data_IF_986261377381
#
_entry.id   IF_986261377381
#
_cell.length_a   1.000
_cell.length_b   1.000
_cell.length_c   1.000
_cell.angle_alpha   90.00
_cell.angle_beta   90.00
_cell.angle_gamma   90.00
#
_symmetry.space_group_name_H-M   'P 1'
#
loop_
_entity.id
_entity.type
_entity.pdbx_description
1 polymer ?
#
# COMPACT_ATOMS: atom_id res chain seq x y z
N UNK A 1 7.24 -14.90 -0.72
CA UNK A 1 6.09 -15.55 -0.51
C UNK A 1 5.77 -16.52 -0.50
N UNK A 2 5.61 -17.94 -1.56
CA UNK A 2 5.53 -18.70 -1.92
C UNK A 2 6.23 -19.98 -0.91
N UNK A 3 7.47 -19.66 -0.78
CA UNK A 3 8.49 -20.33 -0.34
C UNK A 3 8.50 -19.96 1.34
N UNK A 4 7.78 -19.27 1.67
CA UNK A 4 7.29 -18.95 2.94
C UNK A 4 5.63 -19.26 3.75
N UNK A 5 5.34 -19.96 2.36
CA UNK A 5 4.28 -20.52 2.81
C UNK A 5 2.96 -20.07 2.78
N UNK A 6 3.36 -18.14 2.12
CA UNK A 6 2.15 -17.56 1.95
C UNK A 6 1.62 -17.60 0.45
N UNK A 7 0.67 -17.35 0.42
CA UNK A 7 -0.33 -17.64 -1.16
C UNK A 7 -0.37 -16.62 -1.95
N UNK A 8 0.42 -16.72 -2.72
CA UNK A 8 0.54 -15.87 -3.65
C UNK A 8 1.02 -16.50 -4.97
N UNK A 9 0.40 -15.46 -6.62
CA UNK A 9 0.39 -16.35 -7.91
C UNK A 9 1.89 -16.77 -8.14
N UNK A 10 1.91 -18.27 -8.46
CA UNK A 10 2.81 -18.96 -9.64
C UNK A 10 2.80 -18.10 -10.56
N UNK A 11 3.95 -18.00 -10.90
CA UNK A 11 4.70 -17.85 -12.38
C UNK A 11 5.01 -19.05 -13.15
N UNK A 12 3.88 -19.45 -13.65
CA UNK A 12 4.26 -20.29 -14.88
C UNK A 12 5.07 -19.97 -16.13
N UNK A 13 4.68 -18.87 -16.81
CA UNK A 13 5.89 -18.81 -17.75
C UNK A 13 6.30 -17.26 -18.00
N UNK A 14 7.35 -16.91 -18.27
CA UNK A 14 7.54 -15.16 -18.90
C UNK A 14 7.86 -15.56 -19.92
N UNK A 15 7.43 -14.28 -20.96
CA UNK A 15 7.87 -13.97 -22.49
C UNK A 15 7.96 -12.81 -22.33
N UNK A 16 9.38 -12.20 -22.38
CA UNK A 16 9.82 -10.76 -22.60
C UNK A 16 9.64 -10.22 -23.95
N UNK A 17 9.65 -11.12 -24.69
CA UNK A 17 9.85 -10.53 -26.42
C UNK A 17 8.48 -10.65 -27.06
N UNK A 18 7.58 -10.92 -26.11
CA UNK A 18 5.74 -10.55 -26.65
C UNK A 18 5.11 -10.49 -25.19
N UNK A 19 6.07 -9.40 -24.48
CA UNK A 19 5.75 -9.21 -23.25
C UNK A 19 4.58 -9.42 -22.31
N UNK A 20 4.52 -10.60 -22.11
CA UNK A 20 3.37 -11.39 -21.61
C UNK A 20 4.15 -12.26 -20.37
N UNK A 21 3.31 -12.41 -19.24
CA UNK A 21 3.47 -12.97 -18.06
C UNK A 21 2.37 -14.36 -18.21
N UNK A 22 2.46 -15.87 -17.70
CA UNK A 22 1.49 -16.76 -16.77
C UNK A 22 2.30 -16.55 -15.51
N UNK A 23 0.59 -16.72 -14.85
CA UNK A 23 0.23 -16.74 -13.55
C UNK A 23 -1.04 -17.23 -12.84
N UNK A 24 -0.62 -17.77 -11.94
CA UNK A 24 -1.78 -18.40 -10.91
C UNK A 24 -2.89 -17.64 -10.82
N UNK A 25 -4.22 -17.85 -11.24
CA UNK A 25 -5.02 -17.17 -11.21
C UNK A 25 -6.18 -17.51 -9.56
N UNK A 26 -6.10 -16.82 -8.63
CA UNK A 26 -7.09 -17.08 -7.14
C UNK A 26 -8.57 -16.70 -7.73
N UNK A 27 -8.82 -16.12 -8.79
CA UNK A 27 -10.19 -15.35 -9.03
C UNK A 27 -10.82 -14.13 -8.44
N UNK A 28 -11.43 -13.59 -8.65
CA UNK A 28 -11.54 -11.96 -7.99
C UNK A 28 -12.68 -11.80 -6.65
N UNK A 29 -12.52 -12.93 -5.87
CA UNK A 29 -13.29 -12.49 -4.70
C UNK A 29 -12.25 -11.99 -3.28
N UNK A 30 -11.99 -10.83 -3.56
CA UNK A 30 -11.11 -9.60 -3.12
C UNK A 30 -11.84 -9.22 -1.56
N UNK A 31 -11.18 -8.85 -0.64
CA UNK A 31 -11.78 -8.36 0.41
C UNK A 31 -12.22 -7.23 0.19
N UNK A 32 -11.70 -6.01 -0.87
CA UNK A 32 -12.89 -5.36 -1.01
C UNK A 32 -14.34 -5.36 -1.00
N UNK A 33 -14.48 -6.78 -2.37
CA UNK A 33 -15.87 -7.29 -2.40
C UNK A 33 -16.43 -7.82 -1.47
N UNK A 34 -15.68 -8.53 -0.53
CA UNK A 34 -16.23 -8.93 0.81
C UNK A 34 -16.74 -8.37 1.60
N UNK A 35 -15.95 -7.05 1.55
CA UNK A 35 -16.31 -5.65 2.96
C UNK A 35 -17.69 -5.28 2.17
N UNK A 36 -17.91 -5.29 1.17
CA UNK A 36 -19.39 -4.57 0.29
C UNK A 36 -20.26 -5.11 0.99
N UNK A 37 -20.15 -6.74 1.17
CA UNK A 37 -21.27 -7.51 1.04
C UNK A 37 -22.15 -7.18 2.41
N UNK A 38 -23.24 -7.52 2.00
CA UNK A 38 -24.29 -7.33 3.50
C UNK A 38 -24.25 -8.26 4.42
N UNK A 39 -24.23 -7.92 5.59
CA UNK A 39 -23.97 -9.03 6.79
C UNK A 39 -22.46 -9.30 7.24
N UNK A 40 -21.60 -8.29 6.24
CA UNK A 40 -20.18 -8.94 6.06
C UNK A 40 -19.36 -9.06 7.55
N UNK A 41 -19.05 -9.56 8.29
CA UNK A 41 -17.75 -9.77 9.54
C UNK A 41 -16.52 -9.09 9.63
N UNK A 42 -16.58 -7.55 8.80
CA UNK A 42 -15.95 -6.35 8.40
C UNK A 42 -14.71 -6.49 9.29
N UNK A 43 -14.52 -6.87 10.90
CA UNK A 43 -13.78 -7.08 11.46
C UNK A 43 -12.59 -8.09 11.61
N UNK A 44 -13.75 -9.47 10.95
CA UNK A 44 -12.79 -10.72 10.53
C UNK A 44 -11.87 -10.32 9.70
N UNK A 45 -12.57 -10.06 8.24
CA UNK A 45 -11.76 -10.42 7.40
C UNK A 45 -10.19 -9.32 7.84
N UNK A 46 -10.87 -7.79 8.19
CA UNK A 46 -9.48 -7.41 8.18
C UNK A 46 -8.16 -8.20 9.58
N UNK A 47 -8.68 -9.03 10.33
CA UNK A 47 -7.90 -9.73 11.07
C UNK A 47 -7.15 -10.36 10.56
N UNK A 48 -8.18 -11.60 9.40
CA UNK A 48 -7.04 -11.90 8.44
C UNK A 48 -6.14 -11.59 7.89
N UNK A 49 -6.76 -10.37 7.11
CA UNK A 49 -5.54 -9.29 6.39
C UNK A 49 -4.37 -9.27 7.72
N UNK A 50 -4.72 -8.53 8.57
CA UNK A 50 -3.93 -8.42 9.60
C UNK A 50 -2.60 -9.78 10.04
N UNK A 51 -3.10 -10.89 10.07
CA UNK A 51 -2.67 -12.55 10.33
C UNK A 51 -1.25 -12.26 8.71
N UNK A 52 -2.23 -12.30 7.89
CA UNK A 52 -1.26 -12.48 6.82
C UNK A 52 0.10 -11.15 6.78
N UNK A 53 -0.61 -9.82 7.32
CA UNK A 53 0.62 -9.09 6.53
C UNK A 53 1.39 -9.42 7.91
N UNK A 54 1.64 -10.24 9.03
CA UNK A 54 2.54 -10.47 10.13
C UNK A 54 3.65 -11.53 9.54
N UNK A 55 2.26 -12.14 8.80
CA UNK A 55 3.36 -13.62 7.97
C UNK A 55 4.37 -13.06 6.98
N UNK A 56 3.95 -12.19 6.32
CA UNK A 56 4.81 -11.57 5.12
C UNK A 56 5.91 -10.40 6.20
N UNK A 57 5.77 -9.90 6.91
CA UNK A 57 6.73 -9.37 7.94
C UNK A 57 7.53 -10.11 8.33
N UNK A 58 7.67 -11.28 8.53
CA UNK A 58 8.38 -12.43 9.23
C UNK A 58 9.30 -12.68 8.32
N UNK A 59 8.81 -12.35 6.85
CA UNK A 59 10.39 -12.45 5.78
C UNK A 59 11.72 -12.07 5.66
N UNK A 60 12.54 -12.91 5.94
CA UNK A 60 13.88 -11.95 6.79
C UNK A 60 14.68 -11.81 4.72
N UNK A 61 14.25 -12.79 4.39
CA UNK A 61 15.34 -12.82 2.86
C UNK A 61 15.06 -11.80 1.91
N UNK A 62 16.17 -10.90 2.09
CA UNK A 62 16.21 -9.96 0.84
C UNK A 62 16.65 -9.92 -0.28
N UNK A 63 17.42 -11.56 -0.55
CA UNK A 63 17.83 -11.86 -2.23
C UNK A 63 16.73 -12.85 -2.79
N UNK A 64 16.24 -12.72 -3.82
CA UNK A 64 15.57 -13.63 -4.53
C UNK A 64 16.26 -14.06 -5.94
N UNK A 65 15.77 -15.29 -6.06
CA UNK A 65 16.29 -15.76 -7.39
C UNK A 65 14.70 -16.07 -8.43
N UNK A 66 15.23 -15.16 -9.86
CA UNK A 66 14.03 -15.43 -10.93
C UNK A 66 13.75 -17.19 -11.56
N UNK A 67 12.96 -17.11 -12.31
CA UNK A 67 12.75 -18.24 -12.64
C UNK A 67 14.26 -19.27 -13.80
N UNK A 68 15.01 -18.25 -14.03
CA UNK A 68 16.43 -18.33 -14.82
C UNK A 68 17.84 -18.65 -13.59
N UNK A 69 17.40 -18.37 -12.34
CA UNK A 69 18.07 -18.89 -10.97
C UNK A 69 19.10 -17.20 -10.75
N UNK A 70 19.05 -16.71 -11.61
CA UNK A 70 19.79 -15.36 -11.37
C UNK A 70 19.43 -14.45 -9.79
N UNK A 71 20.25 -13.83 -9.36
CA UNK A 71 20.12 -13.12 -7.49
C UNK A 71 19.37 -12.02 -8.07
N UNK A 72 18.30 -11.70 -7.42
CA UNK A 72 17.94 -9.82 -7.56
C UNK A 72 18.32 -9.72 -6.32
N UNK A 73 18.64 -8.49 -5.29
CA UNK A 73 18.56 -8.32 -4.24
C UNK A 73 17.23 -7.26 -4.17
N UNK A 74 16.14 -7.58 -2.70
CA UNK A 74 15.28 -6.50 -3.35
C UNK A 74 15.54 -5.42 -2.23
N UNK A 75 14.98 -3.99 -3.24
CA UNK A 75 15.74 -2.58 -2.52
C UNK A 75 15.43 -1.99 -1.26
N UNK A 76 16.01 -1.39 -1.35
CA UNK A 76 15.10 -0.72 0.40
C UNK A 76 14.18 0.87 -0.24
N UNK A 77 13.56 0.51 0.72
CA UNK A 77 12.58 1.85 0.23
C UNK A 77 12.96 3.02 1.20
N UNK A 78 13.80 3.86 0.93
CA UNK A 78 14.43 4.84 1.08
C UNK A 78 13.58 6.66 1.18
N UNK A 79 13.68 6.90 2.14
CA UNK A 79 12.92 8.04 2.71
C UNK A 79 13.11 9.09 1.22
N UNK A 80 14.08 9.36 0.28
CA UNK A 80 14.43 9.94 -0.69
C UNK A 80 13.16 8.93 -2.20
N UNK A 81 12.68 7.86 -2.09
CA UNK A 81 11.74 6.95 -2.36
C UNK A 81 10.35 7.48 -2.33
N UNK A 82 10.39 7.73 -0.82
CA UNK A 82 8.95 8.13 -0.62
C UNK A 82 8.78 9.53 -0.73
N UNK A 83 9.77 10.58 -0.74
CA UNK A 83 9.58 11.27 -0.99
C UNK A 83 9.16 11.65 -2.71
N UNK A 84 9.52 10.97 -3.36
CA UNK A 84 9.69 11.64 -4.72
C UNK A 84 8.12 10.95 -5.28
N UNK A 85 7.56 9.95 -4.36
CA UNK A 85 6.35 9.48 -4.57
C UNK A 85 5.11 10.15 -3.66
N UNK A 86 5.81 10.87 -2.83
CA UNK A 86 4.69 12.06 -2.20
C UNK A 86 4.49 13.06 -2.76
N UNK A 87 5.89 14.04 -3.19
CA UNK A 87 5.79 14.84 -4.45
C UNK A 87 5.09 14.84 -5.11
N UNK A 88 3.96 13.75 -5.88
CA UNK A 88 3.38 13.64 -6.75
C UNK A 88 1.89 14.43 -6.44
N UNK A 89 2.12 14.49 -4.87
CA UNK A 89 0.63 15.54 -4.45
C UNK A 89 1.16 17.26 -4.83
N UNK A 90 2.01 17.84 -4.89
CA UNK A 90 2.87 19.02 -4.91
C UNK A 90 2.53 19.08 -6.58
N UNK A 91 3.02 18.27 -7.61
CA UNK A 91 3.32 18.42 -8.77
C UNK A 91 2.30 18.04 -9.56
N UNK A 92 1.14 17.34 -9.26
CA UNK A 92 -0.45 17.60 -10.11
C UNK A 92 -0.92 17.73 -8.78
N UNK A 93 -1.94 17.72 -7.40
CA UNK A 93 -2.90 18.28 -7.15
C UNK A 93 -2.53 19.39 -7.30
N UNK A 94 -1.71 19.44 -6.22
CA UNK A 94 -1.59 20.98 -5.55
C UNK A 94 -1.39 22.17 -7.49
N UNK A 95 -0.70 21.73 -8.36
CA UNK A 95 -0.81 22.59 -9.44
C UNK A 95 -2.19 22.73 -10.04
N UNK A 96 -3.17 22.14 -9.95
CA UNK A 96 -4.44 21.44 -10.23
C UNK A 96 -5.21 22.90 -9.60
N UNK A 97 -5.46 22.91 -8.54
CA UNK A 97 -6.04 23.62 -7.41
C UNK A 97 -5.78 25.01 -6.47
N UNK A 98 -4.03 25.21 -6.63
CA UNK A 98 -3.42 26.53 -6.70
C UNK A 98 -3.09 27.44 -7.05
N UNK A 99 -3.20 28.56 -7.56
CA UNK A 99 -3.01 29.88 -8.84
C UNK A 99 -1.71 29.93 -8.81
N UNK A 100 -1.04 29.45 -9.71
CA UNK A 100 0.47 29.68 -10.79
C UNK A 100 1.05 31.05 -9.85
N UNK A 101 0.58 31.72 -9.24
CA UNK A 101 1.43 33.06 -8.50
C UNK A 101 1.83 32.17 -7.36
N UNK A 102 0.75 31.52 -6.37
CA UNK A 102 0.91 30.82 -5.30
C UNK A 102 2.10 29.51 -5.36
N UNK A 103 1.89 28.81 -6.21
CA UNK A 103 2.07 27.57 -6.24
C UNK A 103 3.77 27.64 -5.89
N UNK A 104 4.33 28.23 -6.48
CA UNK A 104 5.52 28.00 -5.74
C UNK A 104 6.56 27.95 -4.55
N UNK A 105 5.96 29.24 -4.19
CA UNK A 105 6.12 28.78 -2.90
C UNK A 105 5.22 27.85 -2.11
N UNK A 106 4.00 27.58 -2.50
CA UNK A 106 2.98 26.30 -1.96
C UNK A 106 3.72 24.86 -2.09
N UNK A 107 4.58 24.97 -3.28
CA UNK A 107 5.42 23.66 -3.35
C UNK A 107 6.80 23.59 -2.06
N UNK A 108 7.42 24.65 -2.59
CA UNK A 108 8.29 24.84 -1.20
C UNK A 108 8.22 24.45 0.24
N UNK A 109 6.83 25.00 0.03
CA UNK A 109 6.25 24.79 1.65
C UNK A 109 6.06 23.39 1.81
N UNK A 110 5.30 22.53 0.81
CA UNK A 110 4.94 21.35 0.92
C UNK A 110 5.93 20.06 1.07
N UNK A 111 6.54 20.53 0.33
CA UNK A 111 8.06 19.56 0.32
C UNK A 111 9.22 19.32 1.46
N UNK A 112 8.92 20.89 2.10
CA UNK A 112 9.55 20.85 3.45
C UNK A 112 9.09 20.35 4.18
N UNK A 113 7.49 20.19 4.30
CA UNK A 113 6.94 19.45 5.32
C UNK A 113 7.00 17.72 5.14
N UNK A 114 6.82 17.51 4.08
CA UNK A 114 7.03 16.17 3.82
C UNK A 114 8.78 15.66 4.05
N UNK A 115 9.52 16.39 3.98
CA UNK A 115 11.00 16.29 4.38
C UNK A 115 11.23 16.10 5.96
N UNK A 116 10.39 16.65 6.35
CA UNK A 116 10.25 16.68 8.04
C UNK A 116 9.82 15.81 8.06
N UNK A 117 8.74 15.32 7.89
CA UNK A 117 7.75 14.45 8.14
C UNK A 117 8.82 12.82 7.98
N UNK A 118 9.65 12.57 6.87
CA UNK A 118 10.63 11.81 6.81
C UNK A 118 11.56 11.37 7.23
N UNK A 119 11.99 12.65 8.27
CA UNK A 119 13.15 12.41 9.15
C UNK A 119 12.75 12.18 10.19
N UNK A 120 11.42 12.17 10.73
CA UNK A 120 10.47 12.12 11.87
C UNK A 120 10.55 10.21 12.09
N UNK A 121 10.56 9.19 11.03
CA UNK A 121 10.29 8.24 10.90
C UNK A 121 11.60 7.54 12.01
N UNK A 122 11.01 6.40 12.89
CA UNK A 122 11.95 6.09 13.73
C UNK A 122 12.39 4.53 13.44
N UNK A 123 11.25 3.77 13.05
CA UNK A 123 11.42 2.04 12.66
C UNK A 123 12.20 2.03 11.29
N UNK A 124 13.44 1.04 11.48
CA UNK A 124 14.58 0.91 10.78
C UNK A 124 13.95 0.04 9.47
N UNK A 125 14.41 0.51 8.21
CA UNK A 125 13.89 0.00 6.71
C UNK A 125 14.53 -1.72 6.80
N UNK A 126 13.97 -2.43 7.39
CA UNK A 126 14.15 -4.05 7.79
C UNK A 126 13.34 -5.38 7.23
N UNK A 127 11.87 -4.27 7.19
CA UNK A 127 10.79 -5.13 6.94
C UNK A 127 10.48 -5.54 5.38
N UNK A 128 10.18 -6.98 4.68
CA UNK A 128 9.70 -7.17 3.51
C UNK A 128 8.17 -5.89 3.40
N UNK A 129 8.07 -4.79 3.09
CA UNK A 129 6.91 -3.97 2.41
C UNK A 129 6.33 -4.53 1.11
N UNK A 130 4.77 -5.09 0.54
CA UNK A 130 4.84 -4.86 -0.37
C UNK A 130 4.10 -3.59 -1.17
N UNK A 131 3.73 -2.42 -0.12
CA UNK A 131 3.50 -0.93 -1.09
C UNK A 131 2.28 -1.05 -1.36
N UNK A 132 1.48 -1.92 -1.77
CA UNK A 132 0.12 -1.97 -2.51
C UNK A 132 -0.82 -3.13 -1.22
N UNK A 133 -0.46 -3.21 -0.15
CA UNK A 133 -0.95 -3.97 0.79
C UNK A 133 -2.41 -3.74 1.53
N UNK A 134 -3.61 -3.30 0.21
CA UNK A 134 -4.70 -2.92 0.51
C UNK A 134 -6.00 -3.93 0.00
N UNK A 135 -6.99 -4.13 0.71
CA UNK A 135 -7.98 -4.63 0.84
C UNK A 135 -8.19 -5.40 -1.14
N UNK A 136 -8.18 -5.01 -2.09
CA UNK A 136 -8.72 -5.51 -3.39
C UNK A 136 -7.39 -6.08 -3.86
N UNK A 137 -6.26 -6.29 -2.87
CA UNK A 137 -5.05 -6.76 -3.53
C UNK A 137 -5.08 -8.41 -2.52
N UNK A 138 -5.49 -8.34 -1.71
CA UNK A 138 -6.14 -9.66 -1.08
C UNK A 138 -7.33 -9.92 -1.43
N UNK A 139 -7.18 -11.68 -2.05
CA UNK A 139 -8.11 -12.32 -2.59
C UNK A 139 -8.21 -13.48 -1.44
N UNK A 140 -9.45 -13.91 -1.13
CA UNK A 140 -10.36 -14.89 -0.50
C UNK A 140 -9.90 -16.41 -1.57
N UNK A 141 -8.85 -17.07 -1.19
CA UNK A 141 -8.67 -18.01 -2.15
C UNK A 141 -8.85 -19.42 -1.38
N UNK A 142 -9.90 -20.56 -1.47
CA UNK A 142 -10.53 -21.46 -0.67
C UNK A 142 -11.31 -20.71 0.70
N UNK A 143 -9.58 -21.25 1.91
CA UNK A 143 -9.69 -20.75 3.01
C UNK A 143 -8.98 -19.81 3.63
N UNK A 144 -8.06 -19.35 2.55
CA UNK A 144 -7.28 -18.15 3.02
C UNK A 144 -7.27 -17.40 2.26
N UNK A 145 -6.23 -16.56 2.59
CA UNK A 145 -6.15 -15.02 1.93
C UNK A 145 -5.23 -15.33 1.20
N UNK A 146 -4.79 -14.93 -0.22
CA UNK A 146 -3.64 -14.91 -0.98
C UNK A 146 -3.59 -13.35 -1.22
N UNK A 147 -2.40 -13.51 -1.29
CA UNK A 147 -1.82 -11.68 -2.05
C UNK A 147 -1.19 -11.62 -3.23
N UNK A 148 -1.78 -10.80 -4.12
CA UNK A 148 -1.17 -10.88 -5.74
C UNK A 148 -0.64 -9.29 -5.72
N UNK A 149 -0.14 -9.15 -6.97
CA UNK A 149 0.40 -7.61 -7.01
C UNK A 149 2.21 -7.51 -6.09
N UNK A 150 2.46 -8.45 -6.05
CA UNK A 150 3.67 -8.43 -5.27
C UNK A 150 5.43 -8.25 -6.17
N UNK A 151 5.15 -7.64 -7.42
CA UNK A 151 6.44 -7.19 -7.73
C UNK A 151 7.31 -6.37 -7.52
N UNK A 152 6.60 -4.89 -6.82
CA UNK A 152 6.82 -4.04 -6.66
C UNK A 152 7.64 -4.02 -4.92
N UNK A 153 7.65 -5.15 -4.41
CA UNK A 153 7.80 -5.16 -3.22
C UNK A 153 9.03 -4.94 -2.90
N UNK A 154 9.26 -4.09 -1.57
CA UNK A 154 10.65 -3.49 -1.08
C UNK A 154 11.31 -3.65 0.36
N UNK A 155 12.14 -3.44 1.05
CA UNK A 155 12.46 -3.82 2.53
C UNK A 155 12.29 -2.37 2.87
N UNK A 156 11.33 -2.14 3.39
CA UNK A 156 11.10 -0.81 4.39
C UNK A 156 10.37 -1.05 5.81
N UNK A 157 9.60 0.46 6.11
CA UNK A 157 9.08 0.27 7.29
C UNK A 157 7.90 -0.48 7.76
N UNK A 158 8.19 -1.28 8.55
CA UNK A 158 6.57 -2.13 8.56
C UNK A 158 5.79 -1.49 8.92
N UNK A 159 5.69 -0.20 9.11
CA UNK A 159 4.13 0.42 9.29
C UNK A 159 3.54 0.43 8.07
N UNK A 160 4.27 0.47 6.79
CA UNK A 160 3.66 1.06 5.86
C UNK A 160 2.80 0.51 5.37
N UNK A 161 2.96 -1.18 5.17
CA UNK A 161 1.73 -1.97 4.69
C UNK A 161 0.60 -1.67 6.06
N UNK A 162 0.74 -1.18 6.69
CA UNK A 162 -0.23 -1.18 8.21
C UNK A 162 -0.85 -0.17 7.89
N UNK A 163 -0.42 0.83 7.62
CA UNK A 163 -1.27 2.10 7.15
C UNK A 163 -1.87 1.87 6.28
N UNK A 164 -1.34 1.47 4.79
CA UNK A 164 -1.68 0.82 3.16
C UNK A 164 -3.33 0.46 3.88
N UNK A 165 -3.54 -0.81 4.84
CA UNK A 165 -4.53 -1.55 5.00
C UNK A 165 -5.76 -0.64 5.58
N UNK A 166 -5.04 0.14 6.96
CA UNK A 166 -5.83 0.63 8.03
C UNK A 166 -6.27 1.89 7.35
N UNK A 167 -5.81 2.90 6.40
CA UNK A 167 -5.92 4.14 5.90
C UNK A 167 -6.37 3.61 4.03
N UNK A 168 -6.97 2.44 3.63
CA UNK A 168 -7.66 2.36 2.50
C UNK A 168 -8.51 2.98 2.33
N UNK A 169 -8.43 3.97 0.92
CA UNK A 169 -9.19 5.04 0.59
C UNK A 169 -10.29 4.66 -0.39
N UNK A 170 -9.90 3.11 -0.78
CA UNK A 170 -11.04 2.35 -1.90
C UNK A 170 -11.86 1.77 -0.44
N UNK A 171 -12.01 1.58 0.41
CA UNK A 171 -13.10 1.15 1.65
C UNK A 171 -12.86 2.36 2.80
N UNK A 172 -14.16 3.40 3.09
CA UNK A 172 -14.14 4.01 4.25
C UNK A 172 -14.70 3.10 5.70
N UNK A 173 -13.93 3.07 6.25
CA UNK A 173 -14.14 2.85 7.19
C UNK A 173 -14.15 3.95 8.35
N UNK A 174 -14.86 3.94 9.24
CA UNK A 174 -14.90 4.22 10.66
C UNK A 174 -14.32 4.32 11.50
N UNK A 175 -13.67 5.39 12.31
CA UNK A 175 -12.70 5.27 13.53
C UNK A 175 -12.58 4.42 14.47
N UNK A 176 -13.40 3.59 14.73
CA UNK A 176 -13.69 2.30 15.68
C UNK A 176 -13.46 1.56 14.96
N UNK A 177 -13.30 0.82 13.75
CA UNK A 177 -12.95 -0.08 12.87
C UNK A 177 -11.82 -0.05 12.92
N UNK A 178 -11.15 0.85 12.62
CA UNK A 178 -9.20 1.88 12.64
C UNK A 178 -8.86 1.34 13.50
N UNK A 179 -9.24 1.49 14.93
CA UNK A 179 -8.33 1.46 16.00
C UNK A 179 -8.55 -0.05 16.49
N UNK A 180 -9.74 -0.79 16.24
CA UNK A 180 -9.91 -1.85 16.25
C UNK A 180 -8.89 -3.06 15.69
N UNK A 181 -8.56 -3.04 14.49
CA UNK A 181 -7.69 -3.15 13.03
C UNK A 181 -6.10 -2.97 14.03
N UNK A 182 -6.02 -1.77 14.49
CA UNK A 182 -4.88 -1.20 15.03
C UNK A 182 -3.84 -1.89 15.96
N UNK A 183 -5.11 -2.13 16.81
CA UNK A 183 -4.78 -2.21 17.97
C UNK A 183 -4.74 -3.81 17.88
N UNK A 184 -5.41 -4.87 17.40
CA UNK A 184 -5.46 -6.15 16.75
C UNK A 184 -3.78 -6.32 16.79
N UNK A 185 -3.68 -5.74 15.56
CA UNK A 185 -2.47 -5.66 14.64
C UNK A 185 -1.12 -5.45 16.38
N UNK A 186 -1.04 -4.97 17.10
CA UNK A 186 -0.21 -4.29 18.02
C UNK A 186 -0.56 -5.53 19.41
N UNK A 187 -1.65 -6.56 19.77
CA UNK A 187 -1.58 -7.30 20.65
C UNK A 187 -1.19 -8.40 19.48
N UNK A 188 -0.88 -8.96 18.39
CA UNK A 188 -0.09 -9.94 17.68
C UNK A 188 1.17 -10.01 17.14
N UNK A 189 1.54 -8.55 17.50
CA UNK A 189 3.04 -8.22 16.54
C UNK A 189 4.17 -8.61 17.65
N UNK A 190 3.65 -9.18 18.89
CA UNK A 190 4.63 -9.44 19.90
C UNK A 190 5.29 -8.01 21.01
N UNK A 191 5.44 -7.83 21.82
CA UNK A 191 5.67 -6.96 22.77
C UNK A 191 7.13 -6.44 22.55
N UNK A 192 7.91 -6.61 21.51
CA UNK A 192 8.63 -6.51 21.13
C UNK A 192 8.76 -5.05 20.25
N UNK A 193 7.43 -4.66 20.23
CA UNK A 193 7.45 -3.26 19.51
C UNK A 193 7.08 -1.93 20.38
N UNK A 194 8.00 -1.10 20.65
CA UNK A 194 7.55 0.10 21.24
C UNK A 194 6.12 1.09 20.50
N UNK A 195 5.09 1.21 21.03
CA UNK A 195 4.04 1.46 20.28
C UNK A 195 3.83 2.69 19.88
N UNK A 196 4.59 3.50 21.01
CA UNK A 196 5.17 5.33 20.55
C UNK A 196 5.54 5.82 19.10
N UNK A 197 6.39 4.39 18.69
CA UNK A 197 7.19 4.38 17.79
C UNK A 197 6.38 4.11 17.05
N UNK A 198 5.89 3.06 17.01
CA UNK A 198 5.02 2.30 15.43
C UNK A 198 4.27 3.49 15.50
N UNK A 199 3.17 4.13 16.28
CA UNK A 199 2.21 4.97 16.11
C UNK A 199 2.72 6.40 15.72
N UNK A 200 3.68 6.66 15.90
CA UNK A 200 4.34 7.83 14.78
C UNK A 200 4.66 7.75 13.64
N UNK A 201 5.20 6.26 13.23
CA UNK A 201 5.58 5.90 12.02
C UNK A 201 4.22 5.52 11.26
N UNK A 202 3.40 5.05 12.02
CA UNK A 202 1.97 4.81 10.97
C UNK A 202 1.52 6.15 10.86
N UNK A 203 1.51 7.18 11.64
CA UNK A 203 0.47 8.03 11.12
C UNK A 203 1.54 9.43 9.89
N UNK A 204 2.63 9.25 10.01
CA UNK A 204 3.36 9.68 9.02
C UNK A 204 3.45 8.98 7.94
N UNK A 205 3.09 7.91 7.86
CA UNK A 205 3.32 6.98 6.60
C UNK A 205 2.21 7.19 5.98
N UNK A 206 0.97 6.84 6.85
CA UNK A 206 -0.14 7.16 6.53
C UNK A 206 -0.61 8.60 5.74
N UNK A 207 -0.17 9.67 6.03
CA UNK A 207 0.11 11.36 5.28
C UNK A 207 0.55 11.04 3.98
N UNK A 208 1.84 10.43 3.96
CA UNK A 208 2.87 10.14 2.53
C UNK A 208 2.08 8.92 1.83
N UNK A 209 1.99 8.31 2.21
CA UNK A 209 1.00 7.19 1.02
C UNK A 209 -0.50 8.27 0.62
N UNK A 210 -1.13 8.52 1.59
CA UNK A 210 -2.54 9.49 0.95
C UNK A 210 -1.73 10.68 0.05
N UNK A 211 -0.88 11.20 0.01
CA UNK A 211 -0.13 12.80 -0.66
C UNK A 211 0.07 11.81 -1.78
N UNK A 212 1.07 10.57 -1.97
CA UNK A 212 1.32 9.71 -3.19
C UNK A 212 0.23 9.34 -4.11
N UNK A 213 -1.07 8.74 -3.57
CA UNK A 213 -2.60 8.14 -4.08
C UNK A 213 -2.97 9.73 -4.75
N UNK A 214 -3.03 10.86 -3.72
CA UNK A 214 -3.88 11.82 -4.37
C UNK A 214 -3.07 12.41 -5.76
N UNK A 215 -1.61 12.65 -5.47
CA UNK A 215 -1.03 12.91 -7.04
C UNK A 215 -1.11 11.69 -7.90
N UNK A 216 -1.05 10.51 -7.66
CA UNK A 216 -1.58 9.54 -8.68
C UNK A 216 -2.61 9.96 -9.60
N UNK A 217 -4.06 9.86 -8.67
CA UNK A 217 -5.27 10.31 -9.02
C UNK A 217 -5.56 11.40 -9.99
N UNK A 218 -4.32 12.62 -9.36
CA UNK A 218 -4.77 14.11 -10.21
C UNK A 218 -4.10 13.75 -11.58
N UNK A 219 -3.04 13.06 -11.88
CA UNK A 219 -2.51 12.51 -12.87
C UNK A 219 -2.71 11.82 -13.55
N UNK A 220 -3.18 10.81 -13.11
CA UNK A 220 -4.17 10.04 -14.23
C UNK A 220 -5.65 10.52 -14.59
N UNK A 221 -6.25 11.34 -13.66
CA UNK A 221 -7.36 12.69 -14.44
C UNK A 221 -6.90 13.38 -15.76
N UNK A 222 -5.59 14.08 -15.37
CA UNK A 222 -5.35 14.77 -16.36
C UNK A 222 -4.84 13.98 -17.25
N UNK A 223 -3.64 12.65 -17.50
CA UNK A 223 -3.13 12.02 -18.49
C UNK A 223 -4.16 11.60 -19.49
N UNK A 224 -4.93 10.89 -18.61
CA UNK A 224 -6.05 9.88 -19.60
C UNK A 224 -7.37 10.65 -19.74
N UNK A 225 -7.87 11.85 -19.67
CA UNK A 225 -9.22 12.49 -19.89
C UNK A 225 -9.98 11.91 -19.11
N UNK A 226 -10.00 10.85 -18.20
CA UNK A 226 -10.82 10.60 -17.26
C UNK A 226 -11.67 11.74 -16.54
N UNK A 227 -12.88 11.93 -17.31
CA UNK A 227 -13.79 12.79 -17.10
C UNK A 227 -13.94 13.54 -15.65
N UNK A 228 -13.70 12.55 -14.71
CA UNK A 228 -13.92 13.99 -13.08
C UNK A 228 -12.87 13.31 -12.67
N UNK A 229 -12.62 14.62 -12.25
CA UNK A 229 -11.47 14.57 -10.97
C UNK A 229 -11.92 14.32 -10.09
N UNK A 230 -11.33 13.09 -9.17
CA UNK A 230 -12.15 12.47 -8.13
C UNK A 230 -11.88 14.08 -6.95
N UNK A 231 -13.04 14.14 -6.76
CA UNK A 231 -13.16 15.15 -5.65
C UNK A 231 -12.71 14.01 -4.03
N UNK A 232 -11.93 14.16 -2.39
CA UNK A 232 -11.61 13.45 -2.02
C UNK A 232 -12.97 13.06 -1.17
N UNK A 233 -14.15 14.20 -1.32
CA UNK A 233 -15.45 13.83 -0.74
C UNK A 233 -16.83 12.72 -2.09
N UNK A 234 -15.75 12.48 -2.96
CA UNK A 234 -17.15 11.81 -3.97
C UNK A 234 -16.75 10.07 -4.16
N UNK A 235 -15.95 9.50 -3.23
CA UNK A 235 -16.47 7.76 -3.22
C UNK A 235 -15.70 7.28 -4.58
N UNK A 236 -14.73 8.05 -5.53
CA UNK A 236 -14.66 7.83 -6.75
C UNK A 236 -13.65 6.72 -7.06
N UNK A 237 -13.06 6.03 -6.27
CA UNK A 237 -12.41 4.92 -6.15
C UNK A 237 -13.38 3.51 -5.94
N UNK A 238 -14.91 3.75 -6.50
CA UNK A 238 -15.59 2.01 -6.83
C UNK A 238 -15.70 2.76 -8.62
N UNK A 239 -15.36 3.23 -9.25
CA UNK A 239 -15.53 3.75 -10.65
C UNK A 239 -14.24 2.83 -11.28
N UNK A 240 -13.29 2.63 -10.69
CA UNK A 240 -12.08 1.89 -11.37
C UNK A 240 -12.44 0.29 -11.96
N UNK A 241 -11.47 0.60 -13.48
CA UNK A 241 -11.73 -1.06 -14.12
C UNK A 241 -10.71 -1.56 -13.10
N UNK A 242 -11.49 -2.74 -12.82
CA UNK A 242 -10.55 -3.64 -12.51
C UNK A 242 -9.51 -4.02 -13.57
N UNK A 243 -8.45 -3.17 -13.12
CA UNK A 243 -7.38 -4.33 -14.51
C UNK A 243 -6.37 -5.06 -14.11
#
# INVERSE_FOLDING_TARGET
MIKNKILAPKLYKENYKENFIEIEDFGDETIFKLLRKRGSNKINLYKKSIDLLIEIQKIKKKIIKNLKGKKYQVPIYENNKLFKEAKLFSDWYAKKYISKKKLPMVNIEINRQIKFLLSNLKIKNETLVHRDFHVSNLIRHKKKLAIIDTQDALIGNMAYDLASLIDDVRFKSNKKLKDNIYNYYLKISNDKINKIILLNDFEILSVIRNMKIIGIFARLAESCLLYTSPSPRDGLLSRMPSS
#
